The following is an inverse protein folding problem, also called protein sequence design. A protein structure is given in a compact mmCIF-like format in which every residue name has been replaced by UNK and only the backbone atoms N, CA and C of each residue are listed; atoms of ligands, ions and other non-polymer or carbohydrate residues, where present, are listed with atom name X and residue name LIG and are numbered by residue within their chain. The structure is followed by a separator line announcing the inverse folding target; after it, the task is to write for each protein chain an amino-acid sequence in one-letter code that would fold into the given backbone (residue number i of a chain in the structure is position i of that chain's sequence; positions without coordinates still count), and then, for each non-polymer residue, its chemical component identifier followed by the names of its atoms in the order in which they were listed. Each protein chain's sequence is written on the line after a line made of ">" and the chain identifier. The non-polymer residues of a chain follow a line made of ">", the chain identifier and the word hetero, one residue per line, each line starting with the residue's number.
data_IF_359323508688
#
_entry.id   IF_359323508688
#
_cell.length_a   1.000
_cell.length_b   1.000
_cell.length_c   1.000
_cell.angle_alpha   90.00
_cell.angle_beta   90.00
_cell.angle_gamma   90.00
#
_symmetry.space_group_name_H-M   'P 1'
#
loop_
_entity.id
_entity.type
_entity.pdbx_description
1 polymer ?
#
# COMPACT_ATOMS: atom_id res chain seq x y z
N UNK A 1 -4.95 9.31 39.67
CA UNK A 1 -3.54 9.12 39.27
C UNK A 1 -4.11 7.77 39.00
N UNK A 2 -4.28 6.98 39.97
CA UNK A 2 -4.38 4.98 39.45
C UNK A 2 -5.36 4.81 38.33
N UNK A 3 -6.19 5.57 38.30
CA UNK A 3 -7.13 5.29 37.26
C UNK A 3 -6.49 5.52 35.77
N UNK A 4 -5.57 6.37 36.08
CA UNK A 4 -4.83 6.88 34.55
C UNK A 4 -4.02 5.73 33.88
N UNK A 5 -3.35 5.28 34.84
CA UNK A 5 -2.63 4.54 34.77
C UNK A 5 -2.95 3.16 34.47
N UNK A 6 -3.99 2.74 34.99
CA UNK A 6 -4.74 1.18 34.78
C UNK A 6 -5.33 1.42 33.59
N UNK A 7 -5.64 2.43 33.06
CA UNK A 7 -6.34 3.11 31.77
C UNK A 7 -5.34 2.76 30.78
N UNK A 8 -3.90 3.24 30.67
CA UNK A 8 -3.29 3.45 30.09
C UNK A 8 -2.68 2.43 29.79
N UNK A 9 -2.38 1.10 30.47
CA UNK A 9 -2.23 -0.15 30.73
C UNK A 9 -2.62 -1.08 29.94
N UNK A 10 -4.05 -1.02 29.79
CA UNK A 10 -5.09 -1.82 29.38
C UNK A 10 -5.47 -1.72 27.99
N UNK A 11 -5.17 -0.32 27.89
CA UNK A 11 -4.99 0.16 26.23
C UNK A 11 -3.84 -0.56 25.36
N UNK A 12 -2.72 0.04 25.89
CA UNK A 12 -1.14 -0.69 25.56
C UNK A 12 -1.51 -2.28 25.27
N UNK A 13 -2.25 -3.20 25.81
CA UNK A 13 -2.31 -4.32 25.83
C UNK A 13 -3.28 -4.92 24.13
N UNK A 14 -4.11 -4.10 23.76
CA UNK A 14 -4.91 -4.06 22.42
C UNK A 14 -3.78 -3.36 21.71
N UNK A 15 -3.05 -2.40 21.49
CA UNK A 15 -1.76 -3.15 20.62
C UNK A 15 -1.06 -3.69 20.51
N UNK A 16 -0.52 -4.48 21.16
CA UNK A 16 0.48 -5.12 21.11
C UNK A 16 -0.07 -6.75 20.91
N UNK A 17 -1.39 -7.20 20.57
CA UNK A 17 -1.66 -8.39 19.94
C UNK A 17 -2.96 -7.87 19.05
N UNK A 18 -3.26 -8.93 17.77
CA UNK A 18 -2.31 -10.20 17.35
C UNK A 18 -1.94 -9.44 16.16
N UNK A 19 -0.73 -9.66 15.99
CA UNK A 19 0.31 -9.77 14.71
C UNK A 19 -0.24 -10.69 14.04
N UNK A 20 -0.23 -10.27 12.41
CA UNK A 20 -0.85 -11.35 11.98
C UNK A 20 -0.11 -12.35 11.65
N UNK A 21 -0.49 -13.76 11.64
CA UNK A 21 0.58 -15.38 11.95
C UNK A 21 1.37 -14.84 11.07
N UNK A 22 2.85 -15.74 11.00
CA UNK A 22 3.56 -15.83 10.02
C UNK A 22 3.06 -16.32 8.84
N UNK A 23 2.93 -15.73 7.75
CA UNK A 23 2.45 -16.18 6.57
C UNK A 23 3.83 -16.01 5.83
N UNK A 24 3.76 -17.49 5.07
CA UNK A 24 5.48 -17.78 3.59
C UNK A 24 4.61 -16.36 2.39
N UNK A 25 5.75 -16.06 1.68
CA UNK A 25 5.23 -15.04 0.90
C UNK A 25 4.38 -15.40 -0.03
N UNK A 26 4.46 -17.14 -0.60
CA UNK A 26 3.49 -17.73 -1.21
C UNK A 26 2.53 -17.69 -1.29
N UNK A 27 1.96 -17.98 0.44
CA UNK A 27 0.98 -18.15 0.88
C UNK A 27 -0.11 -16.76 0.83
N UNK A 28 1.01 -15.19 0.79
CA UNK A 28 0.55 -13.97 0.71
C UNK A 28 -0.25 -13.72 -1.13
N UNK A 29 0.68 -14.24 -2.17
CA UNK A 29 0.52 -14.12 -3.11
C UNK A 29 -0.53 -15.07 -4.02
N UNK A 30 -0.71 -15.58 -3.29
CA UNK A 30 -2.59 -16.74 -3.43
C UNK A 30 -3.68 -16.12 -3.17
N UNK A 31 -3.32 -15.61 -1.83
CA UNK A 31 -4.18 -13.96 -1.57
C UNK A 31 -4.36 -12.83 -2.74
N UNK A 32 -3.82 -12.87 -3.84
CA UNK A 32 -3.52 -11.93 -4.57
C UNK A 32 -5.24 -12.07 -5.40
N UNK A 33 -6.12 -11.18 -5.33
CA UNK A 33 -7.34 -10.99 -6.08
C UNK A 33 -7.13 -11.09 -7.60
N UNK A 34 -7.78 -12.69 -7.99
CA UNK A 34 -7.36 -12.91 -9.31
C UNK A 34 -8.82 -12.55 -10.41
N UNK A 35 -9.81 -12.37 -9.81
CA UNK A 35 -10.95 -12.19 -10.57
C UNK A 35 -11.51 -11.10 -9.93
N UNK A 36 -12.85 -10.64 -10.81
CA UNK A 36 -13.72 -9.25 -10.15
C UNK A 36 -12.68 -8.33 -10.13
N UNK A 37 -11.28 -8.09 -10.81
CA UNK A 37 -11.05 -7.00 -10.82
C UNK A 37 -11.66 -6.27 -11.88
N UNK A 38 -11.42 -4.94 -12.10
CA UNK A 38 -12.09 -4.06 -12.71
C UNK A 38 -11.04 -3.50 -14.13
N UNK A 39 -10.44 -4.35 -14.75
CA UNK A 39 -10.04 -4.52 -15.75
C UNK A 39 -10.10 -4.39 -16.72
N UNK A 40 -10.09 -4.26 -17.95
CA UNK A 40 -11.05 -4.20 -19.30
C UNK A 40 -10.21 -5.32 -20.43
N UNK A 41 -9.24 -5.68 -19.73
CA UNK A 41 -8.03 -6.96 -20.52
C UNK A 41 -7.49 -7.97 -19.77
N UNK A 42 -7.15 -8.87 -20.00
CA UNK A 42 -6.40 -9.88 -18.96
C UNK A 42 -5.26 -8.88 -18.85
N UNK A 43 -4.58 -9.48 -17.60
CA UNK A 43 -3.18 -8.91 -17.13
C UNK A 43 -2.28 -9.92 -16.26
N UNK A 44 -1.30 -9.85 -16.80
CA UNK A 44 -0.49 -11.26 -16.30
C UNK A 44 0.51 -10.85 -15.08
N UNK A 45 1.06 -11.36 -14.08
CA UNK A 45 1.87 -10.62 -13.16
C UNK A 45 3.00 -11.88 -12.80
N UNK A 46 4.26 -11.93 -12.97
CA UNK A 46 5.08 -12.40 -12.88
C UNK A 46 5.84 -12.15 -11.81
N UNK A 47 5.81 -12.72 -10.35
CA UNK A 47 7.45 -12.71 -9.36
C UNK A 47 8.48 -13.62 -9.34
N UNK A 48 9.37 -12.51 -9.31
CA UNK A 48 10.79 -13.08 -9.04
C UNK A 48 11.25 -13.25 -7.74
N UNK A 49 12.11 -14.31 -7.18
CA UNK A 49 12.85 -14.41 -6.26
C UNK A 49 12.72 -13.61 -4.80
N UNK A 50 12.99 -12.18 -5.59
CA UNK A 50 13.13 -11.14 -4.83
C UNK A 50 11.82 -9.80 -4.70
N UNK A 51 10.86 -10.64 -4.70
CA UNK A 51 9.60 -10.21 -4.97
C UNK A 51 9.29 -8.59 -6.02
N UNK A 52 10.04 -9.09 -6.98
CA UNK A 52 10.27 -7.85 -8.15
C UNK A 52 8.59 -8.15 -9.03
N UNK A 53 7.45 -7.22 -9.03
CA UNK A 53 6.40 -7.47 -9.72
C UNK A 53 6.64 -7.19 -11.48
N UNK A 54 6.56 -7.80 -12.18
CA UNK A 54 6.45 -7.47 -13.71
C UNK A 54 5.17 -7.60 -13.66
N UNK A 55 4.76 -6.80 -14.40
CA UNK A 55 3.28 -6.20 -14.88
C UNK A 55 2.86 -6.38 -16.71
N UNK A 56 2.30 -7.62 -17.24
CA UNK A 56 2.14 -7.54 -18.90
C UNK A 56 0.71 -7.58 -19.01
N UNK A 57 0.37 -5.98 -19.28
CA UNK A 57 -1.30 -6.30 -19.76
C UNK A 57 -1.36 -5.66 -21.18
N UNK A 58 -2.48 -6.45 -21.76
CA UNK A 58 -3.16 -6.37 -22.81
C UNK A 58 -3.88 -4.87 -23.60
N UNK A 59 -4.05 -4.23 -22.51
CA UNK A 59 -4.04 -2.86 -22.64
C UNK A 59 -3.37 -2.13 -21.72
N UNK A 60 -3.01 -0.97 -22.60
CA UNK A 60 -1.97 -0.18 -21.53
C UNK A 60 -2.86 0.84 -20.37
N UNK A 61 -4.10 1.32 -20.58
CA UNK A 61 -4.58 1.74 -19.58
C UNK A 61 -5.42 1.02 -18.91
N UNK A 62 -4.96 0.31 -18.49
CA UNK A 62 -5.04 -1.33 -17.68
C UNK A 62 -3.83 -1.17 -16.61
N UNK A 63 -2.63 -0.96 -16.93
CA UNK A 63 -1.36 -0.51 -16.38
C UNK A 63 -1.08 0.19 -14.67
N UNK A 64 -1.89 1.40 -14.70
CA UNK A 64 -1.98 1.94 -13.61
C UNK A 64 -2.49 1.37 -12.76
N UNK A 65 -3.92 0.77 -12.97
CA UNK A 65 -4.35 -0.29 -11.70
C UNK A 65 -3.74 -1.52 -11.40
N UNK A 66 -3.73 -1.97 -12.29
CA UNK A 66 -2.29 -3.48 -12.21
C UNK A 66 -1.57 -3.51 -10.91
N UNK A 67 -1.12 -2.18 -11.42
CA UNK A 67 0.39 -1.57 -10.56
C UNK A 67 0.01 -1.47 -9.10
N UNK A 68 -1.28 -0.40 -9.09
CA UNK A 68 -1.92 0.26 -8.07
C UNK A 68 -2.54 -0.98 -7.59
N UNK A 69 -3.28 -2.16 -7.73
CA UNK A 69 -3.38 -3.73 -6.89
C UNK A 69 -2.09 -3.97 -6.30
N UNK A 70 -1.35 -4.21 -6.67
CA UNK A 70 0.26 -4.86 -6.77
C UNK A 70 0.07 -4.13 -5.78
N UNK A 71 0.68 -3.00 -5.07
CA UNK A 71 1.00 -2.01 -4.04
C UNK A 71 -0.27 -2.34 -3.25
N UNK A 72 -1.48 -2.05 -3.81
CA UNK A 72 -2.03 -2.02 -2.07
C UNK A 72 -2.35 -3.47 -1.80
N UNK A 73 -2.50 -4.52 -2.53
CA UNK A 73 -2.13 -6.32 -2.04
C UNK A 73 -0.72 -6.19 -0.85
N UNK A 74 0.12 -5.43 -1.27
CA UNK A 74 1.68 -5.70 -0.45
C UNK A 74 1.93 -4.75 0.41
N UNK A 75 0.99 -3.58 0.35
CA UNK A 75 1.53 -2.68 1.68
C UNK A 75 0.28 -1.36 1.40
N UNK A 76 -0.88 -1.71 1.32
CA UNK A 76 -2.13 -0.95 1.85
C UNK A 76 -2.36 -0.99 3.16
N UNK A 77 -1.58 -2.06 4.00
CA UNK A 77 -1.82 -1.43 5.96
C UNK A 77 -0.38 -0.40 6.10
N UNK A 78 -0.04 -0.15 5.26
CA UNK A 78 1.07 0.85 5.44
C UNK A 78 1.28 2.26 4.90
N UNK A 79 0.66 2.41 4.15
CA UNK A 79 -0.04 3.25 3.13
C UNK A 79 -1.23 3.94 4.08
N UNK A 80 -2.12 3.34 4.46
CA UNK A 80 -3.14 3.16 5.17
C UNK A 80 -2.95 4.20 6.34
N UNK A 81 -2.33 3.49 7.37
CA UNK A 81 -1.33 3.97 8.52
C UNK A 81 -0.63 5.30 7.85
N UNK A 82 0.24 5.03 7.15
CA UNK A 82 0.49 6.57 6.77
C UNK A 82 -0.13 7.87 6.31
N UNK A 83 -1.46 7.44 5.95
CA UNK A 83 -2.67 8.24 5.40
C UNK A 83 -3.01 9.02 7.17
N UNK A 84 -3.57 8.15 8.30
CA UNK A 84 -3.83 8.60 9.40
C UNK A 84 -2.79 9.26 10.07
N UNK A 85 -1.26 9.14 10.12
CA UNK A 85 -0.20 9.59 10.73
C UNK A 85 0.00 11.31 10.32
N UNK A 86 0.03 11.34 8.76
CA UNK A 86 0.16 12.01 8.18
C UNK A 86 -1.30 12.64 7.29
N UNK A 87 -2.09 13.27 7.97
CA UNK A 87 -3.56 13.68 7.33
C UNK A 87 -2.63 14.78 5.74
N UNK A 88 -3.67 15.32 5.71
CA UNK A 88 -3.27 15.85 4.56
C UNK A 88 -3.27 17.59 5.03
N UNK A 89 -3.68 17.98 6.37
CA UNK A 89 -3.52 18.95 6.99
C UNK A 89 -2.13 18.84 7.67
N UNK A 90 -1.54 18.06 8.41
CA UNK A 90 -0.42 17.85 8.62
C UNK A 90 0.86 18.28 7.69
N UNK A 91 0.66 17.72 6.81
CA UNK A 91 1.27 18.22 5.72
C UNK A 91 1.67 19.54 5.46
N UNK A 92 0.42 21.15 5.45
CA UNK A 92 0.62 22.55 5.64
C UNK A 92 1.82 22.85 6.66
N UNK A 93 1.81 22.42 8.08
CA UNK A 93 2.59 22.57 8.52
C UNK A 93 4.05 22.10 8.24
N UNK A 94 4.10 20.60 7.74
CA UNK A 94 5.60 20.28 7.53
C UNK A 94 5.92 20.57 5.98
N UNK A 95 5.47 20.99 5.32
CA UNK A 95 5.55 21.18 3.65
C UNK A 95 6.36 22.41 3.24
N UNK A 96 6.62 23.20 4.60
CA UNK A 96 7.98 24.95 4.02
C UNK A 96 9.43 23.97 4.15
N UNK A 97 9.45 22.78 5.06
CA UNK A 97 10.78 21.94 4.96
C UNK A 97 11.27 21.04 3.69
N UNK A 98 9.93 20.66 3.35
CA UNK A 98 10.31 19.43 1.99
C UNK A 98 9.95 20.26 0.59
N UNK A 99 10.93 20.62 0.00
CA UNK A 99 10.95 21.32 -1.14
C UNK A 99 10.31 21.28 -1.99
N UNK A 100 9.60 22.26 -3.08
CA UNK A 100 8.53 22.84 -3.86
C UNK A 100 8.73 21.39 -5.49
N UNK A 101 8.31 20.08 -4.55
CA UNK A 101 8.04 19.43 -6.10
C UNK A 101 6.65 19.68 -6.68
N UNK A 102 7.05 20.97 -7.59
CA UNK A 102 6.05 21.60 -8.82
C UNK A 102 6.62 21.05 -9.98
N UNK A 103 6.98 20.02 -10.31
CA UNK A 103 7.38 19.30 -12.01
C UNK A 103 7.17 17.91 -11.89
N UNK A 104 5.73 17.15 -11.60
CA UNK A 104 6.11 15.92 -12.19
C UNK A 104 6.05 15.81 -13.90
N UNK A 105 7.00 16.02 -14.72
CA UNK A 105 7.19 15.47 -16.06
C UNK A 105 5.68 14.70 -16.53
N UNK A 106 5.17 14.96 -17.40
CA UNK A 106 4.02 13.65 -17.95
C UNK A 106 4.62 12.89 -18.84
N UNK A 107 4.56 11.46 -18.11
CA UNK A 107 5.35 10.09 -18.39
C UNK A 107 5.04 10.03 -19.94
N UNK A 108 6.11 9.64 -20.92
CA UNK A 108 5.92 9.20 -22.23
C UNK A 108 5.27 8.05 -22.12
N UNK A 109 4.08 8.02 -23.30
CA UNK A 109 3.05 7.01 -23.20
C UNK A 109 4.39 5.80 -24.22
N UNK A 110 5.01 4.61 -23.73
CA UNK A 110 5.64 3.71 -24.71
C UNK A 110 4.34 3.19 -25.62
N UNK A 111 4.70 3.06 -26.97
CA UNK A 111 3.79 3.00 -28.04
C UNK A 111 4.07 1.27 -28.29
#
# INVERSE_FOLDING_TARGET
>A
MIWAVTAALLSGCALLKPFPPDRKTTERLDMFPREGAPLRAEATIYWNKHQIPYIHVNDDEDLPLALGMVHAHLRLGQMELLRHVFPRQAGGALWPAAGRCRSFPAYPRFR
#
